data_IF_251047438465
#
_entry.id   IF_251047438465
#
_cell.length_a   1.000
_cell.length_b   1.000
_cell.length_c   1.000
_cell.angle_alpha   90.00
_cell.angle_beta   90.00
_cell.angle_gamma   90.00
#
_symmetry.space_group_name_H-M   'P 1'
#
loop_
_entity.id
_entity.type
_entity.pdbx_description
1 polymer ?
#
# COMPACT_ATOMS: atom_id res chain seq x y z
N UNK A 1 -12.51 -13.41 4.10
CA UNK A 1 -12.18 -11.86 4.70
C UNK A 1 -10.74 -11.81 4.56
N UNK A 2 -10.48 -11.08 3.61
CA UNK A 2 -8.55 -10.75 3.91
C UNK A 2 -8.35 -9.84 4.99
N UNK A 3 -7.55 -10.50 6.34
CA UNK A 3 -6.84 -9.76 6.93
C UNK A 3 -5.72 -9.17 7.22
N UNK A 4 -5.58 -7.92 6.46
CA UNK A 4 -4.32 -7.85 6.46
C UNK A 4 -3.38 -7.92 8.25
N UNK A 5 -2.41 -8.20 8.18
CA UNK A 5 -1.78 -8.56 9.42
C UNK A 5 -0.76 -7.64 9.00
N UNK A 6 -0.55 -6.25 10.03
CA UNK A 6 -0.10 -5.64 10.68
C UNK A 6 0.88 -5.41 11.75
N UNK A 7 2.39 -4.89 11.17
CA UNK A 7 3.23 -5.36 12.50
C UNK A 7 2.64 -4.58 13.50
N UNK A 8 1.73 -3.80 13.20
CA UNK A 8 1.20 -3.30 14.59
C UNK A 8 0.18 -4.81 15.21
N UNK A 9 -0.38 -5.15 14.40
CA UNK A 9 -0.74 -5.97 15.00
C UNK A 9 0.26 -6.98 16.25
N UNK A 10 1.46 -7.51 15.78
CA UNK A 10 2.33 -7.99 16.65
C UNK A 10 2.74 -7.26 17.76
N UNK A 11 2.79 -5.80 18.19
CA UNK A 11 3.37 -5.45 18.76
C UNK A 11 2.03 -4.92 19.80
N UNK A 12 0.73 -4.83 19.36
CA UNK A 12 -0.70 -5.26 20.45
C UNK A 12 -1.09 -6.69 20.70
N UNK A 13 -0.47 -7.28 20.14
CA UNK A 13 -0.26 -8.78 21.40
C UNK A 13 1.19 -8.92 22.23
N UNK A 14 2.18 -8.26 21.92
CA UNK A 14 3.27 -8.17 22.84
C UNK A 14 3.32 -7.04 23.93
N UNK A 15 2.19 -6.54 23.83
CA UNK A 15 1.95 -5.60 25.35
C UNK A 15 1.10 -5.74 25.92
N UNK A 16 0.63 -6.78 26.08
CA UNK A 16 -0.22 -7.33 27.44
C UNK A 16 0.36 -6.62 28.44
N UNK A 17 -0.65 -5.78 29.05
CA UNK A 17 -0.48 -4.62 30.27
C UNK A 17 -0.09 -3.71 29.79
N UNK A 18 0.46 -3.38 28.52
CA UNK A 18 0.23 -1.55 28.34
C UNK A 18 -0.91 -1.19 27.42
N UNK A 19 -1.41 0.11 28.33
CA UNK A 19 -2.74 1.13 27.99
C UNK A 19 -2.33 1.05 26.35
N UNK A 20 -2.90 0.48 24.79
CA UNK A 20 -3.26 0.51 23.77
C UNK A 20 -3.59 2.17 24.01
N UNK A 21 -3.05 2.79 22.96
CA UNK A 21 -3.63 4.20 22.00
C UNK A 21 -4.78 3.84 21.70
N UNK A 22 -6.08 4.97 21.46
CA UNK A 22 -7.15 4.65 20.90
C UNK A 22 -7.51 4.07 19.42
N UNK A 23 -6.86 4.96 18.40
CA UNK A 23 -6.51 3.80 17.44
C UNK A 23 -6.08 2.88 17.32
N UNK A 24 -5.55 2.01 18.39
CA UNK A 24 -5.12 0.94 18.22
C UNK A 24 -5.85 -0.14 19.10
N UNK A 25 -6.81 0.14 19.54
CA UNK A 25 -7.83 -0.35 20.20
C UNK A 25 -9.26 -1.25 19.35
N UNK A 26 -9.33 -0.77 18.02
CA UNK A 26 -10.07 -1.73 17.02
C UNK A 26 -9.51 -2.69 16.57
N UNK A 27 -8.09 -2.89 16.87
CA UNK A 27 -7.24 -3.93 15.79
C UNK A 27 -6.35 -4.83 17.02
N UNK A 28 -6.93 -4.38 17.88
CA UNK A 28 -6.81 -4.91 19.05
C UNK A 28 -7.63 -6.33 19.48
N UNK A 29 -6.98 -7.78 19.59
CA UNK A 29 -7.39 -9.21 19.12
C UNK A 29 -7.60 -9.47 20.94
N UNK A 30 -8.91 -10.52 20.72
CA UNK A 30 -8.65 -11.11 22.38
C UNK A 30 -8.14 -11.88 22.20
N UNK A 31 -8.15 -12.91 23.82
CA UNK A 31 -6.99 -13.67 24.09
C UNK A 31 -7.53 -14.95 23.59
N UNK A 32 -8.87 -14.90 23.38
CA UNK A 32 -9.45 -16.13 23.54
C UNK A 32 -9.46 -16.94 21.71
N UNK A 33 -9.36 -15.65 21.15
CA UNK A 33 -8.86 -15.63 19.62
C UNK A 33 -7.46 -17.14 19.60
N UNK A 34 -6.98 -16.44 20.04
CA UNK A 34 -5.28 -17.20 20.56
C UNK A 34 -5.41 -18.50 20.94
N UNK A 35 -6.42 -18.84 21.26
CA UNK A 35 -6.30 -20.65 22.23
C UNK A 35 -6.12 -21.27 21.00
N UNK A 36 -4.65 -22.13 21.43
CA UNK A 36 -4.46 -23.43 20.09
C UNK A 36 -3.41 -22.96 19.73
N UNK A 37 -3.00 -22.03 20.11
CA UNK A 37 -1.86 -21.01 18.68
C UNK A 37 -0.95 -21.63 19.14
N UNK A 38 0.02 -21.97 18.46
CA UNK A 38 1.35 -22.79 18.31
C UNK A 38 2.57 -21.71 18.40
N UNK A 39 3.20 -21.36 19.39
CA UNK A 39 4.03 -20.33 20.04
C UNK A 39 5.48 -20.67 20.05
N UNK A 40 6.61 -19.92 19.67
CA UNK A 40 7.64 -20.08 20.01
C UNK A 40 8.21 -19.82 21.41
N UNK A 41 6.98 -18.79 22.21
CA UNK A 41 6.84 -18.81 23.64
C UNK A 41 6.34 -18.38 24.56
N UNK A 42 5.91 -19.36 25.29
CA UNK A 42 4.48 -18.98 26.05
C UNK A 42 4.16 -17.91 26.60
N UNK A 43 5.00 -16.68 26.52
CA UNK A 43 4.75 -15.28 27.17
C UNK A 43 4.57 -14.01 25.95
N UNK A 44 5.42 -14.87 24.91
CA UNK A 44 5.10 -13.18 23.75
C UNK A 44 4.96 -14.21 22.81
N UNK A 45 4.22 -13.11 21.82
CA UNK A 45 3.63 -13.68 20.38
C UNK A 45 4.41 -12.81 19.55
N UNK A 46 5.17 -13.70 18.65
CA UNK A 46 6.38 -12.91 17.87
C UNK A 46 5.31 -12.73 16.16
N UNK A 47 5.80 -11.93 15.22
CA UNK A 47 5.25 -11.77 13.94
C UNK A 47 5.26 -13.47 13.80
N UNK A 48 6.40 -14.01 13.60
CA UNK A 48 6.41 -15.35 13.03
C UNK A 48 5.30 -16.66 13.56
N UNK A 49 5.01 -16.33 14.95
CA UNK A 49 3.80 -16.97 15.51
C UNK A 49 2.58 -16.55 14.66
N UNK A 50 2.37 -15.26 14.60
CA UNK A 50 1.14 -14.58 13.79
C UNK A 50 1.19 -15.14 12.39
N UNK A 51 2.44 -15.09 11.82
CA UNK A 51 2.29 -15.72 10.16
C UNK A 51 1.59 -16.83 10.34
N UNK A 52 2.58 -17.98 11.28
CA UNK A 52 2.18 -19.59 11.30
C UNK A 52 1.02 -19.25 11.43
N UNK A 53 0.13 -18.82 12.71
CA UNK A 53 -1.38 -19.25 12.70
C UNK A 53 -2.55 -18.47 11.83
N UNK A 54 -2.21 -17.56 11.10
CA UNK A 54 -3.14 -16.82 10.65
C UNK A 54 -2.77 -16.91 9.28
N UNK A 55 -2.06 -17.33 8.63
CA UNK A 55 -1.55 -17.96 6.79
C UNK A 55 -1.93 -16.47 6.31
N UNK A 56 -1.36 -15.20 6.40
CA UNK A 56 -1.34 -14.52 5.82
C UNK A 56 -0.92 -14.43 4.30
N UNK A 57 -1.94 -14.04 3.73
CA UNK A 57 -1.34 -13.49 2.24
C UNK A 57 -1.07 -12.28 1.63
N UNK A 58 -1.16 -11.55 2.86
CA UNK A 58 -0.70 -10.00 2.78
C UNK A 58 0.13 -9.70 3.91
N UNK A 59 1.48 -9.19 3.78
CA UNK A 59 2.18 -8.76 5.34
C UNK A 59 2.91 -7.30 4.34
N UNK A 60 2.70 -6.74 5.29
CA UNK A 60 3.15 -4.97 5.26
C UNK A 60 3.28 -4.52 6.48
N UNK A 61 4.95 -3.88 6.27
CA UNK A 61 5.90 -3.68 7.63
C UNK A 61 5.69 -1.95 7.40
N UNK A 62 5.07 -1.85 8.66
CA UNK A 62 5.51 -0.40 8.92
C UNK A 62 6.31 0.24 9.91
N UNK A 63 7.08 -0.85 11.15
CA UNK A 63 7.60 -0.99 11.99
C UNK A 63 9.12 -0.17 12.13
N UNK A 64 9.86 0.07 11.14
CA UNK A 64 11.06 0.88 11.20
C UNK A 64 12.15 0.05 12.07
N UNK A 65 11.58 -1.47 12.47
CA UNK A 65 12.96 -2.45 12.82
C UNK A 65 13.47 -3.25 11.31
N UNK A 66 14.82 -3.06 10.89
CA UNK A 66 15.63 -3.73 9.93
C UNK A 66 15.49 -5.39 10.58
N UNK A 67 15.03 -6.17 9.29
CA UNK A 67 15.13 -8.08 9.65
C UNK A 67 14.66 -8.79 10.58
N UNK A 68 12.91 -7.35 10.45
CA UNK A 68 11.50 -7.87 11.33
C UNK A 68 10.79 -9.19 10.23
N UNK A 69 11.33 -9.18 8.79
CA UNK A 69 10.47 -9.82 8.18
C UNK A 69 12.40 -10.78 7.53
N UNK A 70 11.85 -11.73 8.57
CA UNK A 70 13.14 -13.00 8.51
C UNK A 70 12.73 -14.11 7.20
N UNK A 71 13.92 -14.71 7.19
CA UNK A 71 13.40 -15.30 6.08
C UNK A 71 12.24 -16.82 6.55
N UNK A 72 12.70 -16.65 7.84
CA UNK A 72 11.50 -18.23 8.18
C UNK A 72 10.17 -17.50 7.95
N UNK A 73 10.56 -16.34 8.53
CA UNK A 73 8.37 -15.76 7.98
C UNK A 73 8.38 -15.42 6.44
N UNK A 74 9.11 -15.29 5.75
CA UNK A 74 8.85 -15.22 4.30
C UNK A 74 8.80 -16.29 3.82
N UNK A 75 9.52 -17.21 3.83
CA UNK A 75 9.18 -18.97 3.74
C UNK A 75 8.02 -19.51 4.04
N UNK A 76 7.61 -19.24 5.37
CA UNK A 76 6.59 -19.71 5.69
C UNK A 76 5.30 -19.00 5.49
N UNK A 77 5.30 -18.18 5.14
CA UNK A 77 3.77 -17.54 4.61
C UNK A 77 3.71 -18.11 2.52
N UNK A 78 5.65 -17.76 2.32
CA UNK A 78 5.53 -18.41 0.79
C UNK A 78 4.95 -20.36 0.85
N UNK A 79 5.02 -20.81 1.89
CA UNK A 79 4.60 -22.54 1.67
C UNK A 79 2.70 -22.07 1.72
N UNK A 80 2.37 -21.29 2.15
CA UNK A 80 1.29 -21.02 2.82
C UNK A 80 0.09 -20.46 1.15
N UNK A 81 0.55 -19.55 0.35
CA UNK A 81 0.64 -18.54 -0.71
C UNK A 81 1.40 -18.80 -1.36
N UNK A 82 0.65 -19.13 -2.76
CA UNK A 82 1.45 -18.73 -4.36
C UNK A 82 2.18 -18.02 -4.82
N UNK A 83 1.65 -16.93 -4.28
CA UNK A 83 2.17 -15.40 -4.64
C UNK A 83 1.65 -14.67 -3.58
N UNK A 84 2.38 -14.67 -2.64
CA UNK A 84 2.85 -13.32 -1.48
C UNK A 84 3.16 -12.22 -2.10
N UNK A 85 2.21 -11.22 -0.94
CA UNK A 85 2.46 -9.85 -1.28
C UNK A 85 3.45 -9.52 0.45
N UNK A 86 4.41 -8.80 -0.04
CA UNK A 86 5.43 -8.56 1.13
C UNK A 86 5.96 -7.14 0.67
N UNK A 87 5.46 -6.06 1.79
CA UNK A 87 5.65 -4.44 1.49
C UNK A 87 6.66 -4.43 2.69
N UNK A 88 7.55 -4.45 2.82
CA UNK A 88 8.82 -3.72 4.03
C UNK A 88 8.52 -2.19 3.26
N UNK A 89 7.65 -1.61 3.85
CA UNK A 89 7.53 -0.24 3.64
C UNK A 89 8.16 0.93 4.63
N UNK A 90 9.01 0.33 5.52
CA UNK A 90 9.43 1.35 6.51
C UNK A 90 11.02 2.19 5.76
N UNK A 91 10.79 3.73 5.76
CA UNK A 91 11.76 4.48 5.26
C UNK A 91 13.00 4.97 6.58
N UNK A 92 13.77 5.52 6.02
CA UNK A 92 14.65 5.27 5.19
C UNK A 92 14.86 3.83 4.47
N UNK A 93 15.77 3.46 3.58
CA UNK A 93 16.21 2.37 3.09
C UNK A 93 16.65 0.98 4.17
N UNK A 94 17.56 1.45 4.98
CA UNK A 94 17.93 0.88 6.36
C UNK A 94 17.62 0.61 7.44
N UNK A 95 16.17 1.33 7.34
CA UNK A 95 15.02 0.64 8.11
C UNK A 95 13.82 -0.17 7.38
N UNK A 96 13.93 -0.40 6.32
CA UNK A 96 13.27 -1.79 5.37
C UNK A 96 13.33 -2.84 6.56
N UNK A 97 11.68 -3.73 6.56
CA UNK A 97 11.87 -4.75 7.56
C UNK A 97 12.63 -5.83 6.59
N UNK A 98 12.93 -5.78 5.69
CA UNK A 98 13.40 -6.83 4.53
C UNK A 98 14.04 -6.08 3.30
N UNK A 99 15.32 -6.63 2.88
CA UNK A 99 15.35 -6.32 1.38
C UNK A 99 14.95 -7.04 0.36
N UNK A 100 14.27 -6.17 -0.71
CA UNK A 100 14.16 -6.67 -1.98
C UNK A 100 14.43 -7.79 -2.39
N UNK A 101 15.87 -7.99 -2.53
CA UNK A 101 16.40 -9.57 -2.59
C UNK A 101 15.95 -10.37 -2.61
N UNK A 102 16.31 -10.39 -0.69
CA UNK A 102 16.48 -11.38 0.11
C UNK A 102 14.72 -12.08 -0.42
N UNK A 103 13.72 -11.34 0.22
CA UNK A 103 12.28 -11.58 -0.23
C UNK A 103 12.24 -12.41 -1.24
N UNK A 104 12.52 -11.82 -2.69
CA UNK A 104 12.53 -12.79 -4.00
C UNK A 104 13.12 -13.63 -4.15
N UNK A 105 14.35 -14.15 -3.17
CA UNK A 105 15.10 -15.20 -3.10
C UNK A 105 14.52 -15.97 -2.44
N UNK A 106 14.01 -15.10 -1.04
CA UNK A 106 13.51 -16.86 -0.66
C UNK A 106 12.10 -16.80 -1.00
N UNK A 107 11.49 -16.86 -1.71
CA UNK A 107 10.01 -17.14 -2.44
C UNK A 107 10.47 -17.33 -4.55
N UNK A 108 11.63 -17.58 -4.49
CA UNK A 108 11.86 -18.44 -5.94
C UNK A 108 11.40 -17.27 -6.83
N UNK A 109 11.22 -16.05 -6.69
CA UNK A 109 10.49 -15.19 -7.63
C UNK A 109 8.89 -15.33 -7.15
N UNK A 110 8.59 -15.43 -6.90
CA UNK A 110 7.12 -15.65 -6.49
C UNK A 110 6.42 -14.27 -5.47
N UNK A 111 6.86 -14.13 -4.70
CA UNK A 111 6.27 -12.93 -3.85
C UNK A 111 6.42 -11.74 -4.66
N UNK A 112 5.31 -11.12 -4.34
CA UNK A 112 4.88 -9.41 -5.23
C UNK A 112 5.59 -8.89 -4.20
N UNK A 113 6.78 -7.87 -4.46
CA UNK A 113 7.69 -6.59 -3.35
C UNK A 113 7.22 -5.49 -3.73
N UNK A 114 6.19 -4.40 -2.69
CA UNK A 114 6.88 -3.06 -2.85
C UNK A 114 7.23 -2.63 -1.86
N UNK A 115 7.78 -1.66 -1.81
CA UNK A 115 9.06 -0.90 -0.64
C UNK A 115 8.81 0.83 -0.55
N UNK A 116 8.77 0.95 0.78
CA UNK A 116 8.67 2.46 0.90
C UNK A 116 9.85 3.42 0.08
N UNK A 117 10.99 3.16 0.08
CA UNK A 117 12.18 3.58 -0.42
C UNK A 117 12.38 3.12 -2.07
N UNK A 118 13.08 3.95 -2.69
CA UNK A 118 13.16 3.24 -4.20
C UNK A 118 14.37 2.11 -4.10
N UNK A 119 13.83 1.08 -4.64
CA UNK A 119 15.36 -0.32 -5.09
C UNK A 119 15.86 -0.01 -6.33
N UNK A 120 16.82 -0.71 -6.71
CA UNK A 120 17.21 -1.45 -8.21
C UNK A 120 16.11 -2.36 -8.76
N UNK A 121 16.03 -2.61 -9.50
CA UNK A 121 15.86 -4.08 -10.04
C UNK A 121 16.45 -5.13 -9.54
N UNK A 122 15.50 -6.11 -9.37
CA UNK A 122 16.45 -7.76 -8.90
C UNK A 122 16.25 -8.60 -9.96
N UNK A 123 17.36 -9.40 -9.77
CA UNK A 123 17.44 -10.84 -10.84
C UNK A 123 16.98 -11.68 -9.81
N UNK A 124 16.21 -12.60 -10.37
CA UNK A 124 16.28 -13.88 -9.35
C UNK A 124 16.16 -14.95 -10.68
N UNK A 125 16.79 -16.09 -10.80
CA UNK A 125 16.24 -17.17 -11.79
C UNK A 125 15.94 -16.67 -12.75
N UNK A 126 16.96 -16.31 -13.54
CA UNK A 126 17.34 -15.11 -14.49
C UNK A 126 15.86 -14.23 -15.04
N UNK A 127 15.20 -13.83 -14.51
CA UNK A 127 13.96 -12.82 -14.75
C UNK A 127 14.64 -11.87 -13.62
N UNK A 128 14.08 -10.65 -14.68
CA UNK A 128 14.41 -9.24 -14.01
C UNK A 128 13.28 -8.66 -13.26
N UNK A 129 12.96 -8.76 -11.72
CA UNK A 129 11.74 -7.90 -11.12
C UNK A 129 12.07 -5.99 -11.34
N UNK A 130 10.66 -5.77 -11.16
CA UNK A 130 10.89 -4.08 -11.08
C UNK A 130 10.41 -3.77 -9.83
N UNK A 131 11.20 -3.25 -8.42
CA UNK A 131 10.89 -3.01 -7.51
C UNK A 131 9.87 -1.90 -7.37
N UNK A 132 8.71 -2.26 -6.85
CA UNK A 132 7.79 -0.98 -6.60
C UNK A 132 7.65 0.07 -5.73
N UNK A 133 7.85 1.43 -5.57
CA UNK A 133 7.98 2.25 -4.84
C UNK A 133 6.31 2.81 -4.33
N UNK A 134 6.03 2.18 -3.21
CA UNK A 134 4.94 2.65 -2.77
C UNK A 134 5.04 3.83 -1.91
N UNK A 135 4.59 4.85 -2.32
CA UNK A 135 4.71 6.32 -2.28
C UNK A 135 3.38 6.99 -2.40
N UNK A 136 3.12 8.43 -1.53
CA UNK A 136 1.91 8.69 -1.30
C UNK A 136 1.41 9.96 -2.98
N UNK A 137 2.37 9.80 -3.77
CA UNK A 137 2.61 10.62 -4.85
C UNK A 137 2.01 9.93 -5.70
N UNK A 138 1.36 8.35 -5.43
CA UNK A 138 0.80 7.93 -6.28
C UNK A 138 -0.66 8.49 -7.05
N UNK A 139 -1.17 8.43 -5.37
CA UNK A 139 -2.46 8.78 -5.31
C UNK A 139 -2.83 10.30 -4.74
N UNK A 140 -2.24 10.89 -4.08
CA UNK A 140 -2.22 12.29 -3.28
C UNK A 140 -2.72 13.95 -4.50
N UNK A 141 -2.16 13.30 -5.31
CA UNK A 141 -2.28 14.63 -6.16
C UNK A 141 -3.54 14.44 -7.31
N UNK A 142 -3.56 13.16 -7.21
CA UNK A 142 -4.86 12.68 -8.07
C UNK A 142 -6.12 12.78 -7.03
N UNK A 143 -6.34 12.31 -6.08
CA UNK A 143 -7.11 12.99 -4.98
C UNK A 143 -7.46 14.33 -4.49
N UNK A 144 -6.70 14.98 -4.61
CA UNK A 144 -6.44 16.19 -4.34
C UNK A 144 -7.42 17.35 -5.40
N UNK A 145 -6.74 16.85 -6.82
CA UNK A 145 -7.45 17.48 -8.04
C UNK A 145 -8.48 16.93 -8.11
N UNK A 146 -8.99 15.90 -8.14
CA UNK A 146 -10.65 15.45 -8.23
C UNK A 146 -11.49 15.78 -7.14
N UNK A 147 -10.92 16.29 -5.75
CA UNK A 147 -11.77 16.69 -4.92
C UNK A 147 -11.68 18.26 -5.44
N UNK A 148 -10.94 18.94 -5.88
CA UNK A 148 -11.23 20.47 -5.90
C UNK A 148 -11.56 20.49 -6.91
N UNK A 149 -11.43 20.01 -8.63
CA UNK A 149 -12.34 19.79 -9.72
C UNK A 149 -14.21 19.99 -9.50
N UNK A 150 -14.40 19.27 -8.60
CA UNK A 150 -16.06 19.51 -8.56
C UNK A 150 -16.59 19.79 -6.91
N UNK A 151 -15.37 20.21 -6.19
CA UNK A 151 -15.83 21.44 -5.34
C UNK A 151 -16.29 20.39 -4.05
N UNK A 152 -15.92 19.08 -3.63
CA UNK A 152 -16.36 18.13 -3.06
C UNK A 152 -16.26 19.20 -1.73
N UNK A 153 -17.11 18.96 -0.67
CA UNK A 153 -16.84 19.01 0.73
C UNK A 153 -16.27 18.75 1.69
N UNK A 154 -15.81 17.36 1.17
CA UNK A 154 -15.14 16.04 2.17
C UNK A 154 -14.53 15.41 1.67
N UNK A 155 -13.60 14.91 1.72
CA UNK A 155 -13.03 13.77 1.01
C UNK A 155 -13.75 12.29 2.22
N UNK A 156 -14.46 11.22 1.16
CA UNK A 156 -15.11 10.25 1.59
C UNK A 156 -13.84 9.04 1.95
N UNK A 157 -14.23 8.12 2.46
CA UNK A 157 -13.70 6.48 2.10
C UNK A 157 -14.08 5.86 0.51
N UNK A 158 -15.33 6.32 0.02
CA UNK A 158 -15.83 5.66 -1.14
C UNK A 158 -14.66 5.86 -2.28
N UNK A 159 -14.20 7.71 -1.79
CA UNK A 159 -12.87 8.64 -2.86
C UNK A 159 -11.94 8.07 -2.72
N UNK A 160 -11.82 7.39 -1.28
CA UNK A 160 -10.46 7.19 -1.39
C UNK A 160 -9.71 5.73 -2.00
N UNK A 161 -11.11 5.29 -1.84
CA UNK A 161 -11.10 3.53 -2.66
C UNK A 161 -11.32 3.69 -4.11
N UNK A 162 -11.94 4.74 -4.72
CA UNK A 162 -12.19 4.79 -6.13
C UNK A 162 -10.46 5.11 -6.20
N UNK A 163 -9.70 6.05 -5.72
CA UNK A 163 -8.50 6.39 -5.87
C UNK A 163 -7.37 4.92 -5.93
N UNK A 164 -7.49 4.11 -4.91
CA UNK A 164 -6.61 2.74 -4.70
C UNK A 164 -6.85 2.21 -6.14
N UNK A 165 -8.62 2.01 -6.28
CA UNK A 165 -8.81 1.24 -7.56
C UNK A 165 -8.18 1.65 -8.89
N UNK A 166 -7.96 3.21 -9.28
CA UNK A 166 -7.59 3.93 -10.42
C UNK A 166 -6.17 3.51 -10.78
N UNK A 167 -5.45 3.82 -9.72
CA UNK A 167 -3.54 3.16 -9.22
C UNK A 167 -3.46 2.01 -9.63
N UNK A 168 -4.63 0.66 -9.06
CA UNK A 168 -4.43 -0.70 -9.49
C UNK A 168 -4.45 -1.26 -10.88
N UNK A 169 -5.71 -0.21 -11.20
CA UNK A 169 -5.90 -0.25 -12.94
C UNK A 169 -4.66 0.22 -14.31
N UNK A 170 -3.45 0.87 -13.29
CA UNK A 170 -2.45 0.77 -14.14
C UNK A 170 -1.68 -0.05 -14.39
N UNK A 171 -1.51 -1.48 -13.56
CA UNK A 171 -1.05 -2.69 -13.74
C UNK A 171 -0.99 -3.88 -14.10
N UNK A 172 -0.22 -4.19 -15.01
CA UNK A 172 -0.79 -5.62 -15.09
C UNK A 172 0.13 -6.59 -14.67
N UNK A 173 -0.06 -6.92 -13.26
CA UNK A 173 0.88 -7.95 -12.32
C UNK A 173 0.65 -9.59 -13.00
N UNK A 174 -0.03 -10.03 -14.11
CA UNK A 174 0.07 -11.05 -14.62
C UNK A 174 1.46 -11.30 -15.05
N UNK A 175 2.06 -10.37 -15.80
CA UNK A 175 3.61 -10.44 -16.08
C UNK A 175 4.53 -10.48 -15.50
N UNK A 176 5.30 -11.99 -15.19
CA UNK A 176 6.38 -12.21 -14.24
C UNK A 176 7.30 -10.99 -14.33
N UNK A 177 7.78 -10.57 -13.11
CA UNK A 177 8.50 -9.69 -12.78
C UNK A 177 8.49 -8.10 -12.83
N UNK A 178 6.99 -8.09 -13.51
CA UNK A 178 6.50 -6.74 -13.47
C UNK A 178 6.48 -5.73 -12.00
N UNK A 179 6.28 -4.77 -12.06
CA UNK A 179 6.05 -3.83 -10.55
C UNK A 179 4.88 -4.10 -10.20
N UNK A 180 4.80 -3.80 -8.97
CA UNK A 180 3.10 -4.13 -7.89
C UNK A 180 2.65 -2.30 -8.07
N UNK A 181 2.90 -1.74 -8.44
CA UNK A 181 2.34 -0.60 -8.23
C UNK A 181 3.54 0.15 -9.38
N UNK A 182 2.20 1.43 -10.10
CA UNK A 182 3.16 2.35 -11.44
C UNK A 182 4.25 3.24 -10.70
N UNK A 183 5.01 3.49 -12.11
CA UNK A 183 6.40 3.95 -11.86
C UNK A 183 6.02 5.49 -11.74
N UNK A 184 6.60 5.93 -10.39
CA UNK A 184 6.65 7.54 -9.96
C UNK A 184 6.98 8.44 -11.23
N UNK A 185 7.32 7.80 -12.30
CA UNK A 185 7.21 8.85 -13.78
C UNK A 185 6.72 9.24 -14.57
N UNK A 186 5.44 8.25 -14.24
CA UNK A 186 4.08 8.32 -15.14
C UNK A 186 3.03 9.01 -13.83
N UNK A 187 3.16 9.69 -13.00
CA UNK A 187 2.56 10.44 -12.27
C UNK A 187 1.67 11.65 -12.82
N UNK A 188 2.12 11.53 -13.85
CA UNK A 188 1.00 13.41 -14.22
C UNK A 188 -0.51 12.19 -15.25
N UNK A 189 -0.33 11.44 -16.03
CA UNK A 189 -1.06 10.73 -16.47
C UNK A 189 -1.83 9.49 -14.94
N UNK A 190 -1.47 8.94 -14.54
CA UNK A 190 -1.76 8.39 -13.05
C UNK A 190 -2.91 9.77 -12.44
N UNK A 191 -2.01 10.87 -11.84
CA UNK A 191 -2.88 11.43 -11.33
C UNK A 191 -4.20 12.05 -11.94
N UNK A 192 -4.49 11.79 -13.52
CA UNK A 192 -5.37 12.32 -13.49
C UNK A 192 -6.44 11.08 -13.91
N UNK A 193 -6.16 10.04 -13.96
CA UNK A 193 -6.99 9.00 -13.77
C UNK A 193 -7.56 9.01 -12.31
N UNK A 194 -6.81 8.95 -11.37
CA UNK A 194 -6.97 8.99 -10.08
C UNK A 194 -7.98 10.20 -9.97
N UNK A 195 -8.00 11.22 -10.14
CA UNK A 195 -9.01 12.25 -10.22
C UNK A 195 -9.80 12.40 -11.04
N UNK A 196 -10.16 11.68 -11.95
CA UNK A 196 -11.43 11.51 -12.68
C UNK A 196 -12.57 10.31 -11.72
N UNK A 197 -11.80 9.45 -11.69
CA UNK A 197 -12.36 8.37 -10.35
C UNK A 197 -12.44 8.85 -9.25
N UNK A 198 -12.15 10.00 -8.85
CA UNK A 198 -12.40 10.48 -7.46
C UNK A 198 -13.58 11.47 -7.72
N UNK A 199 -13.34 12.35 -8.94
CA UNK A 199 -14.66 13.43 -8.83
C UNK A 199 -15.85 12.89 -9.38
N UNK A 200 -15.99 11.28 -9.97
CA UNK A 200 -17.19 10.35 -10.63
C UNK A 200 -17.63 10.09 -8.61
N UNK A 201 -16.75 9.76 -7.90
CA UNK A 201 -17.33 8.88 -6.83
C UNK A 201 -17.71 10.04 -5.73
N UNK A 202 -16.71 11.11 -5.61
CA UNK A 202 -17.61 12.39 -4.80
C UNK A 202 -18.94 12.99 -5.26
N UNK A 203 -19.42 13.04 -7.00
CA UNK A 203 -20.67 13.13 -7.39
C UNK A 203 -21.85 11.54 -7.06
N UNK A 204 -21.66 10.82 -7.27
CA UNK A 204 -22.09 9.91 -6.72
C UNK A 204 -22.75 9.55 -5.42
N UNK A 205 -21.48 10.28 -4.19
CA UNK A 205 -21.78 10.08 -2.88
C UNK A 205 -22.37 11.68 -2.67
N UNK A 206 -23.20 11.73 -3.75
CA UNK A 206 -23.36 13.48 -3.40
C UNK A 206 -22.68 14.32 -1.94
N UNK A 207 -21.26 14.17 -2.51
CA UNK A 207 -20.94 15.18 -1.80
C UNK A 207 -19.95 16.23 -2.36
N UNK A 208 -20.23 16.75 -3.84
CA UNK A 208 -19.77 17.81 -4.68
C UNK A 208 -20.85 18.53 -4.85
N UNK A 209 -20.20 19.71 -4.58
CA UNK A 209 -20.76 21.08 -5.19
C UNK A 209 -21.23 21.53 -6.88
N UNK A 210 -20.08 21.00 -7.33
CA UNK A 210 -20.26 21.12 -8.86
C UNK A 210 -20.24 20.06 -9.30
N UNK A 211 -21.40 19.43 -10.11
CA UNK A 211 -21.97 18.23 -10.72
C UNK A 211 -21.38 18.92 -12.67
N UNK A 212 -21.17 17.45 -12.66
CA UNK A 212 -20.91 17.65 -14.26
C UNK A 212 -21.13 16.35 -14.99
N UNK A 213 -21.04 16.13 -16.22
CA UNK A 213 -21.66 15.20 -17.43
C UNK A 213 -20.38 14.94 -17.70
N UNK A 214 -19.14 15.44 -17.45
CA UNK A 214 -17.92 15.14 -18.33
C UNK A 214 -16.74 15.22 -17.06
N UNK A 215 -16.47 14.36 -16.19
CA UNK A 215 -15.43 14.63 -15.22
C UNK A 215 -14.53 14.84 -15.95
N UNK A 216 -14.06 14.31 -16.86
CA UNK A 216 -12.73 14.13 -17.86
C UNK A 216 -12.44 15.41 -17.90
N UNK A 217 -13.20 16.08 -18.97
CA UNK A 217 -13.42 17.50 -19.08
C UNK A 217 -12.87 18.49 -17.79
N UNK A 218 -13.74 18.44 -16.86
CA UNK A 218 -13.48 18.82 -15.51
C UNK A 218 -12.43 18.61 -15.29
N UNK A 219 -11.31 17.92 -14.75
CA UNK A 219 -10.44 17.43 -14.47
C UNK A 219 -9.41 18.32 -15.17
N UNK A 220 -9.45 18.10 -16.67
CA UNK A 220 -7.89 18.22 -17.43
C UNK A 220 -8.07 19.95 -17.19
N UNK A 221 -9.37 20.80 -17.12
CA UNK A 221 -9.25 21.88 -17.16
C UNK A 221 -8.87 22.79 -15.83
N UNK A 222 -9.09 21.82 -15.00
CA UNK A 222 -8.29 22.33 -13.53
C UNK A 222 -6.74 21.77 -13.04
N UNK A 223 -6.69 20.98 -14.20
CA UNK A 223 -4.81 20.51 -14.12
C UNK A 223 -3.72 21.41 -14.32
N UNK A 224 -3.17 21.65 -13.19
CA UNK A 224 -1.87 22.40 -13.71
C UNK A 224 -1.31 22.06 -14.79
N UNK A 225 -1.09 23.11 -15.68
CA UNK A 225 -0.17 23.46 -17.02
C UNK A 225 1.06 24.39 -16.75
N UNK A 226 2.73 23.86 -16.80
CA UNK A 226 3.46 24.55 -16.68
C UNK A 226 3.78 25.76 -17.70
N UNK A 227 3.40 26.18 -17.76
CA UNK A 227 3.05 27.82 -19.21
C UNK A 227 3.44 28.94 -17.79
N UNK A 228 3.91 29.53 -18.62
CA UNK A 228 4.07 30.92 -17.74
C UNK A 228 2.76 32.01 -18.43
N UNK A 229 2.50 32.50 -17.94
CA UNK A 229 1.27 33.58 -18.61
C UNK A 229 2.20 34.72 -19.35
N UNK A 230 1.47 35.35 -20.38
CA UNK A 230 1.98 36.29 -21.03
C UNK A 230 1.58 37.65 -20.30
N UNK A 231 3.07 37.92 -20.11
CA UNK A 231 2.82 39.26 -19.18
C UNK A 231 2.56 40.57 -20.06
N UNK A 232 1.36 40.90 -20.11
CA UNK A 232 1.01 42.30 -20.88
C UNK A 232 1.52 43.38 -19.91
N UNK A 233 1.80 44.60 -20.37
CA UNK A 233 2.63 45.96 -19.59
C UNK A 233 1.07 46.79 -20.16
N UNK A 234 0.42 46.66 -19.18
CA UNK A 234 -0.39 47.90 -19.35
C UNK A 234 0.06 49.16 -18.88
#
# INVERSE_FOLDING_TARGET
STQGVSSAASDVYKRQGLRLRDFQQPFARNKEELEGWTLDSPDQYTLGDVVRNVHPTILIGCSAQPGAFTEDIVKTMAAQCERPVIMPLSNPTRKAEALPSDVLTWTDGRALVATGSPFKPVMVNGVTYQIAQANNALVFPGIGLGTIAVRASRVTSGMIAAAAEAVAMHIDNRVVGASLLPSIKSLRPLSASVAIAVAQQAMEEGVATEVTDNPVEKVFSAMWQPRYPRIAVV
#
